data_IF_629065492482
#
_entry.id   IF_629065492482
#
_cell.length_a   1.000
_cell.length_b   1.000
_cell.length_c   1.000
_cell.angle_alpha   90.00
_cell.angle_beta   90.00
_cell.angle_gamma   90.00
#
_symmetry.space_group_name_H-M   'P 1'
#
loop_
_entity.id
_entity.type
_entity.pdbx_description
1 polymer ?
#
# COMPACT_ATOMS: atom_id res chain seq x y z
N UNK A 1 -0.28 5.82 -2.75
CA UNK A 1 -0.79 5.17 -2.47
C UNK A 1 -1.16 4.73 -1.49
N UNK A 2 -2.68 4.31 -0.56
CA UNK A 2 -2.88 4.11 0.74
C UNK A 2 -3.81 2.41 0.10
N UNK A 3 -3.41 1.96 1.39
CA UNK A 3 -3.76 0.46 1.53
C UNK A 3 -4.82 0.05 2.53
N UNK A 4 -5.92 -0.36 2.95
CA UNK A 4 -6.40 -0.78 4.21
C UNK A 4 -6.86 -2.58 3.50
N UNK A 5 -5.81 -3.79 4.35
CA UNK A 5 -6.29 -4.65 4.32
C UNK A 5 -7.30 -5.44 5.72
N UNK A 6 -8.37 -6.25 5.20
CA UNK A 6 -8.90 -6.98 6.12
C UNK A 6 -7.71 -7.99 6.93
N UNK A 7 -8.56 -8.37 8.43
CA UNK A 7 -8.23 -8.60 8.96
C UNK A 7 -7.76 -10.37 8.61
N UNK A 8 -8.28 -11.04 7.84
CA UNK A 8 -8.16 -12.02 7.05
C UNK A 8 -7.30 -12.24 5.92
N UNK A 9 -7.01 -10.79 5.09
CA UNK A 9 -5.80 -11.13 4.04
C UNK A 9 -6.24 -11.42 2.71
N UNK A 10 -7.43 -11.54 2.45
CA UNK A 10 -8.07 -11.74 1.77
C UNK A 10 -8.56 -10.79 0.82
N UNK A 11 -9.44 -9.79 1.26
CA UNK A 11 -9.17 -8.46 0.67
C UNK A 11 -8.53 -7.00 1.41
N UNK A 12 -8.35 -6.05 0.02
CA UNK A 12 -7.91 -4.62 0.40
C UNK A 12 -8.74 -3.73 0.00
N UNK A 13 -8.52 -2.54 0.28
CA UNK A 13 -9.17 -1.31 -0.16
C UNK A 13 -7.69 -0.46 -0.69
N UNK A 14 -7.92 -0.27 -1.90
CA UNK A 14 -6.45 0.83 -2.55
C UNK A 14 -6.89 2.08 -2.78
N UNK A 15 -6.55 3.23 -2.74
CA UNK A 15 -6.21 4.56 -2.87
C UNK A 15 -5.24 4.74 -3.73
N UNK A 16 -5.32 5.45 -5.08
CA UNK A 16 -4.17 5.95 -5.69
C UNK A 16 -4.11 7.34 -6.13
N UNK A 17 -2.85 7.72 -5.81
CA UNK A 17 -3.20 9.81 -6.08
C UNK A 17 -1.90 9.77 -6.73
N UNK A 18 -1.15 10.77 -7.07
CA UNK A 18 -0.10 11.48 -7.40
C UNK A 18 0.01 12.79 -7.64
N UNK A 19 1.44 13.70 -7.19
CA UNK A 19 0.98 14.84 -7.36
C UNK A 19 1.85 15.32 -8.30
N UNK A 20 1.80 16.05 -9.28
CA UNK A 20 2.76 16.58 -10.73
C UNK A 20 3.90 17.63 -10.07
N UNK A 21 4.70 18.42 -11.12
CA UNK A 21 5.51 19.71 -10.61
C UNK A 21 4.85 20.27 -9.90
N UNK A 22 3.91 20.86 -10.47
CA UNK A 22 3.03 21.86 -10.10
C UNK A 22 2.18 21.81 -9.15
N UNK A 23 2.23 20.62 -8.46
CA UNK A 23 1.48 20.52 -6.97
C UNK A 23 0.27 20.13 -7.32
N UNK A 24 -0.15 19.65 -7.90
CA UNK A 24 -1.51 19.08 -8.57
C UNK A 24 -1.88 17.91 -9.20
N UNK A 25 -3.16 17.36 -7.05
CA UNK A 25 -3.26 16.08 -7.10
C UNK A 25 -3.94 15.54 -8.36
N UNK A 26 -3.78 14.28 -8.96
CA UNK A 26 -4.57 13.22 -9.52
C UNK A 26 -4.87 11.92 -8.83
N UNK A 27 -6.49 11.60 -9.47
CA UNK A 27 -6.90 10.32 -8.49
C UNK A 27 -6.92 9.55 -10.02
N UNK A 28 -6.71 8.49 -9.28
CA UNK A 28 -7.01 7.11 -10.67
C UNK A 28 -6.71 5.54 -10.33
N UNK A 29 -7.47 4.65 -10.78
CA UNK A 29 -7.93 3.72 -10.54
C UNK A 29 -7.23 2.19 -10.60
N UNK A 30 -6.32 1.40 -10.19
CA UNK A 30 -5.68 0.32 -10.46
C UNK A 30 -6.43 -0.56 -10.98
N UNK A 31 -5.62 -1.01 -11.98
CA UNK A 31 -6.45 -2.28 -12.49
C UNK A 31 -6.67 -3.81 -12.04
N UNK A 32 -7.38 -4.42 -12.46
CA UNK A 32 -7.82 -5.69 -11.43
C UNK A 32 -6.60 -6.74 -11.41
N UNK A 33 -5.64 -7.01 -12.53
CA UNK A 33 -4.28 -7.37 -12.34
C UNK A 33 -3.44 -6.99 -11.21
N UNK A 34 -3.62 -5.83 -11.13
CA UNK A 34 -2.44 -4.72 -10.24
C UNK A 34 -2.85 -5.14 -8.90
N UNK A 35 -4.34 -4.80 -8.33
CA UNK A 35 -4.66 -4.59 -7.06
C UNK A 35 -4.33 -6.10 -6.79
N UNK A 36 -5.06 -7.42 -7.63
CA UNK A 36 -4.61 -8.69 -7.32
C UNK A 36 -2.80 -9.24 -6.58
N UNK A 37 -2.16 -8.37 -7.53
CA UNK A 37 -1.14 -8.79 -7.29
C UNK A 37 -0.96 -7.70 -6.06
N UNK A 38 -0.63 -6.61 -6.19
CA UNK A 38 -0.43 -6.21 -5.02
C UNK A 38 -1.09 -6.51 -3.43
N UNK A 39 -2.25 -6.98 -3.40
CA UNK A 39 -2.76 -7.31 -2.62
C UNK A 39 -1.81 -8.90 -2.16
N UNK A 40 -1.33 -9.49 -3.06
CA UNK A 40 -0.62 -10.74 -2.52
C UNK A 40 0.56 -10.59 -2.31
N UNK A 41 1.25 -9.27 -2.42
CA UNK A 41 2.76 -8.46 -1.95
C UNK A 41 2.58 -8.34 -0.86
N UNK A 42 1.53 -7.09 -0.13
CA UNK A 42 1.07 -6.73 0.80
C UNK A 42 0.88 -7.62 2.00
N UNK A 43 0.39 -8.74 1.54
CA UNK A 43 0.29 -10.26 2.41
C UNK A 43 1.22 -10.94 2.94
N UNK A 44 1.95 -11.19 1.94
CA UNK A 44 3.39 -11.58 2.29
C UNK A 44 4.41 -10.57 3.33
N UNK A 45 4.17 -9.34 3.07
CA UNK A 45 4.90 -8.36 3.81
C UNK A 45 4.10 -8.97 5.16
N UNK A 46 3.05 -8.40 5.34
CA UNK A 46 2.16 -8.84 6.51
C UNK A 46 2.64 -10.01 7.24
N UNK A 47 2.79 -11.16 6.41
CA UNK A 47 3.06 -12.43 7.62
C UNK A 47 4.48 -12.33 7.79
N UNK A 48 5.64 -11.65 6.97
CA UNK A 48 6.79 -11.57 7.82
C UNK A 48 6.32 -10.93 8.91
N UNK A 49 6.07 -9.89 9.01
CA UNK A 49 5.79 -8.76 10.62
C UNK A 49 4.88 -9.94 12.12
N UNK A 50 4.02 -10.26 11.38
CA UNK A 50 3.68 -11.62 12.24
C UNK A 50 4.66 -12.98 12.25
N UNK A 51 5.43 -13.24 11.71
CA UNK A 51 6.01 -14.14 11.46
C UNK A 51 7.41 -13.85 12.74
N UNK A 52 7.56 -12.26 12.79
CA UNK A 52 8.59 -11.69 13.72
C UNK A 52 7.87 -11.71 15.23
N UNK A 53 6.43 -12.33 15.39
CA UNK A 53 5.89 -11.94 16.64
C UNK A 53 5.20 -10.57 17.07
N UNK A 54 5.29 -10.08 15.68
CA UNK A 54 4.23 -8.44 15.52
C UNK A 54 2.65 -9.02 15.29
N UNK A 55 1.92 -7.81 15.48
CA UNK A 55 0.35 -8.18 15.13
C UNK A 55 0.58 -7.60 13.65
N UNK A 56 -0.95 -8.46 13.14
CA UNK A 56 -0.74 -7.78 11.73
C UNK A 56 -1.52 -6.64 11.61
N UNK A 57 -0.36 -5.57 10.65
CA UNK A 57 -1.00 -4.47 10.59
C UNK A 57 -2.03 -4.38 9.16
N UNK A 58 -2.83 -2.92 9.97
CA UNK A 58 -4.01 -2.98 9.45
C UNK A 58 -4.35 -2.46 7.75
N UNK A 59 -3.13 -1.04 7.78
CA UNK A 59 -3.21 -0.20 6.95
C UNK A 59 -1.50 0.12 6.51
N UNK A 60 -1.33 0.33 4.74
CA UNK A 60 -0.12 1.06 4.25
C UNK A 60 -0.59 2.20 3.64
N UNK A 61 0.82 2.88 4.06
CA UNK A 61 0.75 4.23 2.62
C UNK A 61 2.47 4.04 2.35
N UNK A 62 2.13 4.48 0.88
CA UNK A 62 3.78 4.28 0.06
C UNK A 62 3.48 5.40 -0.95
N UNK A 63 4.48 6.14 -0.98
CA UNK A 63 4.88 7.26 -1.49
C UNK A 63 5.95 6.88 -2.33
N UNK A 64 6.15 7.17 -3.36
CA UNK A 64 7.21 7.27 -4.54
C UNK A 64 7.40 8.83 -5.34
N UNK A 65 8.67 9.17 -4.61
CA UNK A 65 9.43 10.23 -5.53
C UNK A 65 9.70 10.13 -6.88
N UNK A 66 8.84 10.07 -7.86
CA UNK A 66 10.13 9.34 -9.12
C UNK A 66 11.03 9.73 -10.03
N UNK A 67 11.25 11.36 -9.70
CA UNK A 67 12.32 12.39 -10.22
C UNK A 67 13.14 11.96 -8.99
N UNK A 68 13.27 11.93 -7.91
CA UNK A 68 14.58 11.66 -7.13
C UNK A 68 14.77 9.84 -6.41
N UNK A 69 13.88 9.36 -7.12
CA UNK A 69 14.88 7.76 -7.14
C UNK A 69 14.12 7.01 -5.70
N UNK A 70 13.30 8.30 -5.08
CA UNK A 70 12.80 7.44 -3.35
C UNK A 70 11.83 7.10 -3.03
N UNK A 71 11.49 6.09 -2.23
CA UNK A 71 10.12 5.96 -1.81
C UNK A 71 10.08 5.94 0.03
N UNK A 72 8.80 5.94 0.21
CA UNK A 72 8.33 5.89 2.06
C UNK A 72 7.60 4.66 1.52
N UNK A 73 7.51 4.12 3.14
CA UNK A 73 6.88 3.21 3.61
C UNK A 73 6.47 3.39 5.09
N UNK A 74 4.72 3.50 5.15
CA UNK A 74 4.30 3.44 6.47
C UNK A 74 3.62 2.45 6.97
N UNK A 75 3.55 1.60 7.96
CA UNK A 75 2.48 0.72 8.55
C UNK A 75 1.82 1.43 9.81
N UNK A 76 0.48 1.33 10.18
CA UNK A 76 -0.68 0.84 10.86
C UNK A 76 -1.07 0.04 11.69
N UNK A 77 -0.99 -0.30 12.97
CA UNK A 77 -1.61 -1.38 13.36
C UNK A 77 -3.06 -0.93 14.26
N UNK A 78 -3.23 0.43 13.69
CA UNK A 78 -4.82 0.95 14.77
C UNK A 78 -5.63 0.45 13.71
#
# INVERSE_FOLDING_TARGET
>A
MRAEISTEGNHAKFEFDSIDSKGETSWFTGGGALNRSLLGLLVQHRDFFVSQNQPPWKTLSYTLDVEKGRFSLQISYD
#
